data_IF_965369308905
#
_entry.id   IF_965369308905
#
_cell.length_a   1.000
_cell.length_b   1.000
_cell.length_c   1.000
_cell.angle_alpha   90.00
_cell.angle_beta   90.00
_cell.angle_gamma   90.00
#
_symmetry.space_group_name_H-M   'P 1'
#
loop_
_entity.id
_entity.type
_entity.pdbx_description
1 polymer ?
#
# COMPACT_ATOMS: atom_id res chain seq x y z
N UNK A 1 -12.20 24.61 12.13
CA UNK A 1 -10.86 23.85 11.70
C UNK A 1 -10.22 24.29 10.68
N UNK A 2 -8.70 23.78 10.44
CA UNK A 2 -8.22 23.81 9.29
C UNK A 2 -8.47 22.67 8.32
N UNK A 3 -8.67 22.58 6.79
CA UNK A 3 -9.14 21.96 6.07
C UNK A 3 -7.71 20.76 6.24
N UNK A 4 -8.23 19.64 6.00
CA UNK A 4 -6.72 18.56 5.95
C UNK A 4 -6.60 18.46 4.58
N UNK A 5 -5.32 18.00 4.80
CA UNK A 5 -4.18 17.87 3.56
C UNK A 5 -4.81 16.22 3.13
N UNK A 6 -4.88 15.95 1.83
CA UNK A 6 -5.22 15.08 1.28
C UNK A 6 -3.85 14.09 1.05
N UNK A 7 -3.76 12.78 1.22
CA UNK A 7 -2.36 11.89 0.96
C UNK A 7 -2.99 10.70 0.36
N UNK A 8 -2.90 10.92 -0.75
CA UNK A 8 -4.00 9.75 -1.73
C UNK A 8 -2.84 8.96 -2.49
N UNK A 9 -3.23 7.63 -2.25
CA UNK A 9 -2.67 6.31 -2.83
C UNK A 9 -3.26 6.41 -4.56
N UNK A 10 -2.24 6.56 -5.10
CA UNK A 10 -2.76 7.44 -6.90
C UNK A 10 -2.33 6.21 -7.23
N UNK A 11 -2.20 5.31 -7.19
CA UNK A 11 -1.62 3.68 -8.19
C UNK A 11 -2.99 3.61 -8.29
N UNK A 12 -3.61 3.10 -7.15
CA UNK A 12 -5.38 2.37 -7.04
C UNK A 12 -6.34 3.51 -8.45
N UNK A 13 -6.33 4.77 -8.25
CA UNK A 13 -7.15 5.60 -9.24
C UNK A 13 -6.69 5.74 -10.64
N UNK A 14 -5.31 5.93 -10.78
CA UNK A 14 -4.57 5.87 -12.11
C UNK A 14 -4.77 4.13 -12.86
N UNK A 15 -4.87 3.48 -11.73
CA UNK A 15 -4.65 1.51 -12.71
C UNK A 15 -6.49 1.86 -12.83
N UNK A 16 -7.75 2.22 -12.05
CA UNK A 16 -9.06 1.95 -12.15
C UNK A 16 -9.19 2.55 -13.42
N UNK A 17 -8.64 4.34 -13.09
CA UNK A 17 -8.93 5.01 -14.80
C UNK A 17 -8.51 4.16 -16.02
N UNK A 18 -6.94 3.87 -15.84
CA UNK A 18 -6.71 3.66 -17.11
C UNK A 18 -7.44 2.09 -17.57
N UNK A 19 -8.25 1.01 -16.71
CA UNK A 19 -8.99 0.20 -16.90
C UNK A 19 -10.27 0.75 -17.58
N UNK A 20 -10.71 1.42 -16.98
CA UNK A 20 -12.08 1.98 -17.43
C UNK A 20 -12.14 2.92 -18.78
N UNK A 21 -10.90 3.31 -19.50
CA UNK A 21 -10.45 3.62 -20.75
C UNK A 21 -10.04 2.52 -21.56
N UNK A 22 -10.22 1.42 -21.11
CA UNK A 22 -9.97 0.76 -22.05
C UNK A 22 -10.95 0.09 -22.62
N UNK A 23 -10.72 0.05 -24.19
CA UNK A 23 -12.06 -0.40 -25.33
C UNK A 23 -11.55 -1.50 -25.57
N UNK A 24 -12.23 -2.53 -26.21
CA UNK A 24 -11.39 -3.72 -26.96
C UNK A 24 -12.26 -4.16 -27.96
N UNK A 25 -11.77 -4.03 -29.38
CA UNK A 25 -11.90 -3.73 -30.53
C UNK A 25 -11.91 -5.54 -31.34
N UNK A 26 -12.77 -6.34 -31.49
CA UNK A 26 -12.57 -7.55 -32.19
C UNK A 26 -12.67 -7.42 -33.63
N UNK A 27 -11.49 -7.28 -34.59
CA UNK A 27 -11.15 -7.30 -36.06
C UNK A 27 -11.75 -8.74 -36.62
N UNK A 28 -11.42 -9.62 -36.22
CA UNK A 28 -11.69 -11.36 -36.72
C UNK A 28 -11.52 -12.32 -35.50
N UNK A 29 -11.93 -13.09 -35.41
CA UNK A 29 -11.92 -14.73 -34.52
C UNK A 29 -10.82 -14.40 -33.68
N UNK A 30 -9.46 -14.05 -34.53
CA UNK A 30 -8.18 -14.66 -34.12
C UNK A 30 -7.39 -12.90 -33.72
N UNK A 31 -8.09 -11.85 -33.71
CA UNK A 31 -7.57 -10.34 -33.70
C UNK A 31 -8.44 -9.76 -33.05
N UNK A 32 -8.26 -9.61 -31.38
CA UNK A 32 -8.56 -8.50 -30.76
C UNK A 32 -7.47 -7.43 -30.32
N UNK A 33 -7.95 -6.40 -30.54
CA UNK A 33 -7.24 -4.98 -30.25
C UNK A 33 -7.51 -4.12 -29.06
N UNK A 34 -6.65 -4.07 -27.83
CA UNK A 34 -6.96 -3.44 -26.67
C UNK A 34 -6.92 -1.71 -27.06
N UNK A 35 -7.40 -0.77 -27.36
CA UNK A 35 -6.89 0.72 -27.01
C UNK A 35 -7.19 1.08 -25.73
N UNK A 36 -6.32 2.29 -25.29
CA UNK A 36 -6.75 2.90 -23.99
C UNK A 36 -6.51 4.52 -24.23
N UNK A 37 -7.94 4.81 -23.95
CA UNK A 37 -8.22 6.59 -24.60
C UNK A 37 -7.69 7.06 -23.20
N UNK A 38 -6.46 8.08 -23.73
CA UNK A 38 -6.07 8.78 -22.47
C UNK A 38 -6.49 9.62 -22.15
N UNK A 39 -7.49 10.94 -23.16
CA UNK A 39 -8.45 11.66 -22.53
C UNK A 39 -9.36 11.25 -21.50
N UNK A 40 -10.18 10.40 -22.11
CA UNK A 40 -11.27 9.39 -20.86
C UNK A 40 -10.57 9.08 -19.45
N UNK A 41 -9.06 8.44 -19.64
CA UNK A 41 -8.36 8.05 -18.00
C UNK A 41 -7.85 9.49 -17.51
N UNK A 42 -7.62 10.48 -18.34
CA UNK A 42 -7.02 11.89 -17.41
C UNK A 42 -8.74 12.31 -17.00
N UNK A 43 -9.38 12.70 -17.91
CA UNK A 43 -11.07 12.95 -17.15
C UNK A 43 -11.37 12.46 -15.74
N UNK A 44 -11.21 10.79 -15.64
CA UNK A 44 -11.61 10.63 -14.85
C UNK A 44 -10.79 10.46 -13.82
N UNK A 45 -9.82 10.35 -13.62
CA UNK A 45 -8.41 11.06 -12.68
C UNK A 45 -8.83 12.51 -11.76
N UNK A 46 -9.03 13.57 -12.80
CA UNK A 46 -9.51 14.85 -12.67
C UNK A 46 -10.21 14.46 -12.13
N UNK A 47 -11.28 13.95 -12.52
CA UNK A 47 -12.69 14.05 -11.25
C UNK A 47 -13.29 13.17 -10.40
N UNK A 48 -11.99 12.26 -10.21
CA UNK A 48 -11.89 11.40 -8.84
C UNK A 48 -11.23 12.93 -8.08
N UNK A 49 -10.17 13.26 -8.24
CA UNK A 49 -9.02 13.90 -7.30
C UNK A 49 -10.46 15.12 -6.72
N UNK A 50 -10.63 15.61 -7.96
CA UNK A 50 -12.36 16.81 -7.81
C UNK A 50 -13.01 16.24 -6.61
N UNK A 51 -13.70 15.81 -6.96
CA UNK A 51 -14.62 14.60 -5.63
C UNK A 51 -13.89 14.63 -4.39
N UNK A 52 -12.66 14.01 -4.18
CA UNK A 52 -12.10 13.93 -3.13
C UNK A 52 -11.58 15.36 -2.27
N UNK A 53 -11.56 16.21 -2.95
CA UNK A 53 -10.97 17.79 -2.73
C UNK A 53 -12.36 18.30 -2.06
N UNK A 54 -13.55 18.36 -2.75
CA UNK A 54 -14.71 18.63 -2.41
C UNK A 54 -15.31 17.98 -1.47
N UNK A 55 -14.97 16.97 -1.38
CA UNK A 55 -15.42 15.48 0.13
C UNK A 55 -15.25 16.42 1.52
N UNK A 56 -13.76 16.70 1.10
CA UNK A 56 -12.82 17.10 2.28
C UNK A 56 -12.89 18.55 2.62
N UNK A 57 -12.93 19.43 1.88
CA UNK A 57 -13.02 21.06 1.53
C UNK A 57 -11.82 21.62 1.42
N UNK A 58 -11.24 21.07 0.54
CA UNK A 58 -9.62 21.10 0.53
C UNK A 58 -9.34 21.21 -1.17
N UNK A 59 -8.24 21.96 -0.96
CA UNK A 59 -7.55 21.45 -2.06
C UNK A 59 -5.89 21.42 -2.31
N UNK A 60 -5.67 21.10 -1.12
CA UNK A 60 -4.16 20.93 -0.15
C UNK A 60 -4.13 18.88 -0.49
N UNK A 61 -3.68 18.33 -1.50
CA UNK A 61 -3.72 17.00 -1.78
C UNK A 61 -1.91 16.46 -2.27
N UNK A 62 -1.65 15.52 -2.00
CA UNK A 62 -0.31 15.16 -2.84
C UNK A 62 -0.75 13.20 -3.17
N UNK A 63 -0.28 13.34 -4.23
CA UNK A 63 -0.42 11.58 -5.35
C UNK A 63 0.90 11.34 -4.58
N UNK A 64 0.85 9.74 -4.55
CA UNK A 64 1.68 8.70 -4.09
C UNK A 64 1.94 7.75 -4.80
N UNK A 65 3.23 7.82 -5.66
CA UNK A 65 3.16 6.31 -6.62
C UNK A 65 4.50 5.45 -6.03
N UNK A 66 3.85 4.08 -6.57
CA UNK A 66 5.24 3.73 -6.33
C UNK A 66 6.90 3.76 -7.55
N UNK A 67 7.59 3.29 -6.80
CA UNK A 67 8.66 3.35 -7.92
C UNK A 67 8.48 1.83 -8.79
N UNK A 68 9.56 2.14 -9.65
CA UNK A 68 9.76 0.81 -10.84
C UNK A 68 10.45 -0.07 -9.76
N UNK A 69 11.74 0.31 -8.63
CA UNK A 69 12.01 -0.41 -7.88
C UNK A 69 11.72 -0.87 -6.70
N UNK A 70 11.66 -1.74 -5.94
CA UNK A 70 11.32 -2.47 -4.78
C UNK A 70 12.12 -2.73 -3.91
N UNK A 71 12.04 -2.36 -2.67
CA UNK A 71 13.36 -2.84 -1.66
C UNK A 71 13.14 -4.25 -1.35
N UNK A 72 12.01 -4.85 -0.88
CA UNK A 72 10.87 -5.85 -0.39
C UNK A 72 12.03 -7.29 -1.65
N UNK A 73 12.16 -6.86 -2.65
CA UNK A 73 12.65 -7.76 -3.44
C UNK A 73 14.06 -7.80 -3.31
N UNK A 74 14.92 -7.47 -2.19
CA UNK A 74 15.91 -7.72 -1.29
C UNK A 74 15.97 -8.56 -0.31
N UNK A 75 14.34 -8.66 0.01
CA UNK A 75 14.90 -9.18 1.26
C UNK A 75 13.89 -10.57 0.87
N UNK A 76 12.93 -10.47 -0.69
CA UNK A 76 12.22 -12.02 -1.10
C UNK A 76 12.33 -11.49 -2.48
N UNK A 77 13.50 -12.19 -3.04
CA UNK A 77 13.14 -12.09 -4.96
C UNK A 77 11.56 -12.53 -5.20
N UNK A 78 11.06 -13.31 -4.55
CA UNK A 78 9.79 -13.71 -5.21
C UNK A 78 8.37 -12.78 -4.90
N UNK A 79 8.79 -11.67 -4.11
CA UNK A 79 7.66 -10.57 -3.37
C UNK A 79 7.05 -10.22 -4.27
N UNK A 80 5.85 -10.59 -4.81
CA UNK A 80 4.51 -9.73 -5.97
C UNK A 80 5.15 -10.72 -7.22
N UNK A 81 5.53 -11.48 -7.40
CA UNK A 81 6.47 -12.24 -8.49
C UNK A 81 4.90 -13.43 -9.00
N UNK A 82 3.69 -13.13 -8.32
CA UNK A 82 2.49 -13.95 -8.64
C UNK A 82 1.86 -12.45 -9.52
N UNK A 83 1.88 -11.60 -9.81
CA UNK A 83 1.15 -10.61 -10.12
C UNK A 83 1.93 -10.74 -11.82
N UNK A 84 1.05 -11.52 -12.17
CA UNK A 84 1.54 -11.84 -13.82
C UNK A 84 0.25 -10.85 -15.27
N UNK A 85 -0.67 -10.21 -14.37
CA UNK A 85 -1.75 -9.48 -15.14
C UNK A 85 -0.95 -8.24 -15.85
N UNK A 86 -1.27 -7.88 -16.90
CA UNK A 86 -0.73 -6.78 -17.96
C UNK A 86 -1.26 -6.38 -17.28
N UNK A 87 -0.30 -4.58 -17.08
CA UNK A 87 -1.05 -3.41 -16.75
C UNK A 87 -2.25 -2.97 -17.55
N UNK A 88 -3.05 -2.13 -17.43
CA UNK A 88 -3.86 -1.49 -18.29
C UNK A 88 -3.18 -0.29 -19.68
N UNK A 89 -3.87 -0.82 -20.92
CA UNK A 89 -3.33 0.26 -21.84
C UNK A 89 -3.16 1.68 -21.49
N UNK A 90 -2.26 2.46 -21.50
CA UNK A 90 -2.44 4.06 -21.38
C UNK A 90 -1.54 4.14 -20.03
N UNK A 91 -1.69 3.19 -19.35
CA UNK A 91 -1.48 3.03 -17.08
C UNK A 91 -0.22 3.86 -17.39
N UNK A 92 0.96 3.66 -18.36
CA UNK A 92 2.46 4.40 -17.79
C UNK A 92 2.30 5.79 -18.29
N UNK A 93 1.30 6.24 -18.82
CA UNK A 93 1.47 7.85 -20.05
C UNK A 93 0.59 8.38 -19.05
N UNK A 94 -0.56 7.76 -18.03
CA UNK A 94 -1.62 8.61 -17.58
C UNK A 94 -0.69 8.53 -16.31
N UNK A 95 -0.21 7.43 -15.47
CA UNK A 95 1.26 8.09 -14.47
C UNK A 95 1.69 9.01 -14.49
N UNK A 96 2.96 8.87 -16.27
CA UNK A 96 3.59 10.05 -16.19
C UNK A 96 2.64 11.55 -16.22
N UNK A 97 1.33 11.18 -16.80
CA UNK A 97 0.59 13.06 -16.56
C UNK A 97 0.19 13.32 -15.73
N UNK A 98 0.27 12.27 -14.62
CA UNK A 98 0.08 12.66 -13.00
C UNK A 98 1.08 13.09 -12.51
N UNK A 99 1.89 12.57 -12.03
CA UNK A 99 3.60 13.37 -12.33
C UNK A 99 3.68 14.73 -12.76
N UNK A 100 3.62 14.64 -13.78
CA UNK A 100 3.64 16.39 -14.59
C UNK A 100 2.73 17.08 -13.96
N UNK A 101 1.28 17.09 -13.81
CA UNK A 101 0.09 17.73 -14.16
C UNK A 101 -0.16 18.05 -12.19
N UNK A 102 0.06 17.23 -10.99
CA UNK A 102 -0.58 17.20 -9.64
C UNK A 102 0.91 17.35 -9.24
N UNK A 103 0.55 17.97 -8.02
CA UNK A 103 1.80 17.70 -6.43
C UNK A 103 1.39 15.89 -6.33
N UNK A 104 2.71 15.67 -6.58
CA UNK A 104 3.10 14.17 -6.37
C UNK A 104 4.38 13.86 -5.83
N UNK A 105 3.90 12.34 -5.17
CA UNK A 105 5.23 11.90 -4.49
C UNK A 105 6.10 10.82 -4.86
N UNK A 106 7.63 10.81 -5.16
CA UNK A 106 7.60 9.18 -5.50
C UNK A 106 9.32 8.46 -4.48
N UNK A 107 9.05 7.69 -3.55
CA UNK A 107 10.15 7.73 -2.90
C UNK A 107 11.19 6.28 -3.41
N UNK A 108 12.44 6.58 -3.42
CA UNK A 108 13.29 5.92 -4.36
C UNK A 108 13.09 4.26 -3.60
N UNK A 109 12.74 3.24 -4.70
CA UNK A 109 13.37 1.93 -4.03
C UNK A 109 11.64 1.64 -2.98
N UNK A 110 10.75 2.46 -3.04
CA UNK A 110 9.70 2.67 -2.27
C UNK A 110 8.34 1.96 -3.19
N UNK A 111 7.28 1.43 -2.24
CA UNK A 111 5.63 1.85 -2.99
C UNK A 111 5.10 3.00 -2.70
N UNK A 112 4.32 3.32 -2.78
CA UNK A 112 3.59 4.12 -2.53
C UNK A 112 3.04 4.44 -0.84
N UNK A 113 2.66 3.15 -0.49
CA UNK A 113 2.12 2.74 1.06
C UNK A 113 3.10 3.03 1.77
N UNK A 114 4.42 2.98 1.32
CA UNK A 114 5.73 2.99 2.40
C UNK A 114 5.41 4.69 2.42
N UNK A 115 5.84 5.20 1.31
CA UNK A 115 6.07 6.90 1.09
C UNK A 115 4.52 7.18 1.61
N UNK A 116 3.84 6.84 1.63
CA UNK A 116 2.29 7.07 2.59
C UNK A 116 2.86 6.92 3.82
N UNK A 117 3.13 5.92 4.27
CA UNK A 117 3.20 6.19 6.12
C UNK A 117 4.20 6.48 6.57
N UNK A 118 5.64 7.08 5.55
CA UNK A 118 6.82 7.63 6.20
C UNK A 118 6.11 8.64 5.81
N UNK A 119 5.56 9.53 5.33
CA UNK A 119 4.85 11.18 5.35
C UNK A 119 3.94 11.42 6.02
N UNK A 120 2.75 9.93 6.52
CA UNK A 120 1.66 10.22 7.86
C UNK A 120 2.09 10.05 8.97
N UNK A 121 3.79 9.58 9.39
CA UNK A 121 4.36 9.66 10.73
C UNK A 121 5.66 10.48 11.00
N UNK A 122 6.00 11.29 9.93
CA UNK A 122 6.86 12.61 10.05
C UNK A 122 6.64 13.23 10.88
N UNK A 123 5.46 13.75 11.22
CA UNK A 123 4.83 15.05 12.22
C UNK A 123 4.92 16.30 11.19
N UNK A 124 5.32 16.31 10.27
CA UNK A 124 5.63 17.53 9.17
C UNK A 124 4.05 17.43 8.58
N UNK A 125 2.97 17.04 8.81
CA UNK A 125 1.81 17.89 8.10
C UNK A 125 0.65 17.21 9.53
N UNK A 126 0.10 18.44 10.36
CA UNK A 126 -0.61 18.70 10.86
C UNK A 126 -2.06 18.06 11.03
N UNK A 127 -2.79 18.09 9.64
CA UNK A 127 -3.99 17.60 9.55
C UNK A 127 -4.07 17.37 8.34
N UNK A 128 -4.34 15.52 7.90
CA UNK A 128 -4.52 14.95 7.26
C UNK A 128 -5.69 13.38 7.36
N UNK A 129 -5.96 13.30 6.11
CA UNK A 129 -6.58 12.17 5.49
C UNK A 129 -5.81 11.24 4.70
N UNK A 130 -5.57 10.38 4.81
CA UNK A 130 -4.77 9.25 4.07
C UNK A 130 -6.34 8.65 3.19
N UNK A 131 -6.22 8.30 1.49
CA UNK A 131 -7.34 8.10 1.20
C UNK A 131 -6.60 6.66 -0.05
N UNK A 132 -7.01 5.77 0.67
CA UNK A 132 -7.00 4.45 -0.26
C UNK A 132 -7.76 3.38 0.01
N UNK A 133 -8.47 2.71 -0.97
CA UNK A 133 -9.05 1.15 -0.40
C UNK A 133 -8.41 0.40 -0.01
N UNK A 134 -6.87 0.16 -0.14
CA UNK A 134 -6.16 -1.18 0.36
C UNK A 134 -6.11 -0.98 2.06
N UNK A 135 -6.39 -2.22 2.23
CA UNK A 135 -6.76 -2.57 4.05
C UNK A 135 -5.24 -2.84 4.43
N UNK A 136 -3.93 -2.96 3.85
CA UNK A 136 -3.26 -2.72 4.49
C UNK A 136 -2.25 -1.52 5.01
N UNK A 137 -3.09 -0.49 4.72
CA UNK A 137 -2.53 0.98 4.69
C UNK A 137 -3.37 1.23 6.36
N UNK A 138 -3.92 0.27 6.70
CA UNK A 138 -4.71 0.39 8.07
C UNK A 138 -3.19 -0.25 9.03
N UNK A 139 -2.50 -0.39 8.96
CA UNK A 139 -0.64 -0.46 9.53
C UNK A 139 -0.38 1.13 10.08
N UNK A 140 -0.73 2.34 8.95
CA UNK A 140 -0.65 3.86 9.48
C UNK A 140 -1.41 3.72 10.03
N UNK A 141 -1.04 4.32 11.72
CA UNK A 141 -2.20 5.00 12.33
C UNK A 141 -2.35 6.85 12.09
N UNK A 142 -3.58 6.71 11.83
CA UNK A 142 -4.18 7.76 11.25
C UNK A 142 -5.58 7.84 10.87
N UNK A 143 -6.19 8.88 10.60
CA UNK A 143 -7.70 9.04 9.81
C UNK A 143 -7.40 8.35 8.49
N UNK A 144 -8.27 7.59 7.95
CA UNK A 144 -8.30 6.92 6.85
C UNK A 144 -10.17 6.92 6.18
N UNK A 145 -9.78 7.10 5.19
CA UNK A 145 -10.51 7.10 4.22
C UNK A 145 -10.74 5.82 3.19
N UNK A 146 -11.24 5.10 3.56
CA UNK A 146 -11.15 4.00 2.10
C UNK A 146 -12.26 4.14 1.08
N UNK A 147 -12.53 4.69 0.66
CA UNK A 147 -13.46 5.37 -0.63
C UNK A 147 -15.05 4.87 -0.23
N UNK A 148 -15.26 4.27 1.34
CA UNK A 148 -16.84 4.08 1.88
C UNK A 148 -16.87 4.57 2.77
N UNK A 149 -16.19 4.31 3.58
CA UNK A 149 -15.56 4.51 5.23
C UNK A 149 -14.83 5.47 5.81
N UNK A 150 -15.02 6.16 6.90
CA UNK A 150 -14.01 7.01 7.25
C UNK A 150 -13.62 6.81 8.49
N UNK A 151 -12.69 6.36 9.16
CA UNK A 151 -12.14 5.79 10.41
C UNK A 151 -10.99 6.28 10.73
N UNK A 152 -10.63 6.48 12.34
CA UNK A 152 -9.29 6.63 12.90
C UNK A 152 -8.90 5.07 13.04
N UNK A 153 -7.44 5.31 12.97
CA UNK A 153 -6.59 3.70 12.84
C UNK A 153 -6.09 4.00 14.37
N UNK A 154 -6.03 3.28 15.67
CA UNK A 154 -5.01 3.91 16.73
C UNK A 154 -3.40 3.19 16.54
N UNK A 155 -2.88 3.69 16.93
CA UNK A 155 -0.98 2.80 16.96
C UNK A 155 -1.25 1.30 17.31
N UNK A 156 -2.14 1.09 18.09
CA UNK A 156 -2.13 -0.41 18.95
C UNK A 156 -3.11 -1.70 17.79
N UNK A 157 -4.13 -0.89 17.38
CA UNK A 157 -4.89 -2.07 15.61
C UNK A 157 -3.60 -1.27 14.82
N UNK A 158 -3.47 -0.70 14.57
CA UNK A 158 -2.40 -0.42 13.69
C UNK A 158 -1.42 -1.70 13.79
N UNK A 159 -0.96 -1.45 14.79
CA UNK A 159 0.64 -2.57 15.33
C UNK A 159 0.32 -4.52 15.45
N UNK A 160 -1.21 -4.24 15.80
CA UNK A 160 -1.87 -5.79 15.83
C UNK A 160 -2.03 -6.50 14.16
N UNK A 161 -2.43 -5.40 13.24
CA UNK A 161 -2.39 -5.59 11.97
C UNK A 161 -0.90 -5.86 11.39
N UNK A 162 -0.28 -5.64 11.53
CA UNK A 162 1.14 -5.71 10.92
C UNK A 162 1.66 -6.90 11.80
N UNK A 163 1.32 -7.68 12.97
CA UNK A 163 1.72 -8.41 13.40
C UNK A 163 0.74 -10.02 12.98
N UNK A 164 -0.58 -9.76 12.57
CA UNK A 164 -1.15 -10.35 12.00
C UNK A 164 -0.67 -11.05 10.81
N UNK A 165 -0.27 -10.00 9.95
CA UNK A 165 -0.15 -10.25 8.68
C UNK A 165 1.36 -10.85 8.26
N UNK A 166 2.22 -10.48 9.57
CA UNK A 166 3.83 -11.62 9.82
C UNK A 166 3.20 -13.12 9.90
N UNK A 167 1.87 -13.67 10.50
CA UNK A 167 1.51 -14.19 10.56
C UNK A 167 0.78 -15.13 9.80
N UNK A 168 -0.03 -14.48 9.31
CA UNK A 168 -1.01 -14.89 8.06
C UNK A 168 -0.79 -15.07 6.76
N UNK A 169 1.06 -14.16 6.64
CA UNK A 169 1.13 -14.01 5.42
C UNK A 169 -0.46 -12.84 4.42
N UNK A 170 0.65 -12.79 3.19
CA UNK A 170 -0.24 -12.35 2.26
C UNK A 170 -0.21 -13.32 0.32
N UNK A 171 -1.04 -13.57 0.34
CA UNK A 171 -0.99 -14.31 -0.93
C UNK A 171 -1.19 -13.48 -2.00
N UNK A 172 -1.84 -11.97 -1.98
CA UNK A 172 -1.96 -11.40 -2.90
C UNK A 172 -0.39 -10.27 -3.47
N UNK A 173 0.49 -10.56 -2.37
CA UNK A 173 1.59 -10.00 -2.41
C UNK A 173 2.85 -11.35 -2.89
N UNK A 174 2.55 -12.46 -2.42
CA UNK A 174 3.27 -13.63 -2.65
C UNK A 174 3.71 -14.62 -1.66
N UNK A 175 4.00 -13.70 -0.38
CA UNK A 175 4.68 -14.10 0.43
C UNK A 175 3.76 -15.55 1.80
N UNK A 176 4.26 -16.40 2.05
CA UNK A 176 3.19 -17.09 2.86
C UNK A 176 4.06 -17.26 4.87
N UNK A 177 3.07 -16.87 5.04
CA UNK A 177 2.75 -16.46 6.52
C UNK A 177 2.99 -18.20 7.13
N UNK A 178 2.62 -18.21 8.44
CA UNK A 178 2.91 -19.37 9.04
C UNK A 178 2.21 -20.29 9.22
N UNK A 179 2.62 -21.69 8.36
CA UNK A 179 1.77 -22.93 7.78
C UNK A 179 0.44 -22.75 8.87
N UNK A 180 -0.58 -23.50 8.03
CA UNK A 180 -1.93 -23.56 9.08
C UNK A 180 -2.52 -21.97 9.88
N UNK A 181 -1.61 -21.18 9.57
CA UNK A 181 -1.99 -19.59 10.24
C UNK A 181 -2.61 -18.94 9.33
N UNK A 182 -4.58 -18.38 9.06
CA UNK A 182 -5.08 -18.01 8.55
C UNK A 182 -5.60 -16.63 9.74
N UNK A 183 -5.94 -15.47 8.80
CA UNK A 183 -5.93 -14.14 9.86
C UNK A 183 -6.60 -14.57 11.20
N UNK A 184 -7.53 -15.20 10.99
CA UNK A 184 -8.51 -15.41 12.65
C UNK A 184 -7.63 -16.28 13.70
N UNK A 185 -7.05 -17.35 13.19
CA UNK A 185 -5.65 -17.87 13.87
C UNK A 185 -4.93 -16.76 14.48
N UNK A 186 -4.48 -15.96 13.54
CA UNK A 186 -3.43 -14.75 13.98
C UNK A 186 -3.78 -14.03 14.73
N UNK A 187 -5.00 -13.72 14.51
CA UNK A 187 -5.36 -12.78 15.77
C UNK A 187 -5.43 -13.23 16.99
N UNK A 188 -6.70 -14.73 17.27
CA UNK A 188 -6.71 -15.28 18.73
C UNK A 188 -5.01 -15.48 18.97
N UNK A 189 -3.98 -15.64 18.27
CA UNK A 189 -2.13 -16.16 18.90
C UNK A 189 -2.13 -14.72 19.72
N UNK A 190 -2.50 -13.63 18.78
CA UNK A 190 -2.12 -12.04 19.14
C UNK A 190 -2.63 -12.04 20.33
N UNK A 191 -4.29 -11.95 20.28
CA UNK A 191 -4.96 -11.45 21.83
C UNK A 191 -4.69 -12.68 22.63
N UNK A 192 -4.19 -13.60 23.09
CA UNK A 192 -3.89 -14.85 24.13
C UNK A 192 -2.31 -14.50 24.42
N UNK A 193 -1.50 -13.55 23.95
CA UNK A 193 -0.27 -13.57 24.36
C UNK A 193 -0.08 -12.30 25.29
N UNK A 194 0.75 -12.72 25.87
CA UNK A 194 1.04 -11.95 27.54
C UNK A 194 2.73 -11.52 27.52
N UNK A 195 3.53 -11.83 26.60
CA UNK A 195 4.65 -11.35 26.33
C UNK A 195 5.14 -10.38 25.17
N UNK A 196 3.86 -10.05 24.54
CA UNK A 196 3.63 -9.42 23.27
C UNK A 196 4.08 -9.65 21.93
N UNK A 197 3.52 -9.37 20.64
CA UNK A 197 2.89 -9.71 19.79
C UNK A 197 3.89 -10.78 18.91
N UNK A 198 5.25 -9.61 19.08
CA UNK A 198 6.50 -10.40 18.33
C UNK A 198 6.93 -11.45 18.79
N UNK A 199 6.59 -11.75 20.31
CA UNK A 199 7.34 -13.42 20.89
C UNK A 199 6.54 -14.12 21.01
N UNK A 200 4.79 -13.68 20.60
CA UNK A 200 3.96 -14.39 19.71
C UNK A 200 4.36 -14.89 18.62
N UNK A 201 4.08 -14.38 17.47
CA UNK A 201 4.79 -14.48 16.16
C UNK A 201 6.43 -15.47 16.11
N UNK A 202 7.20 -15.19 16.82
CA UNK A 202 8.23 -16.09 17.14
C UNK A 202 8.03 -17.53 17.82
N UNK A 203 7.30 -17.97 18.26
CA UNK A 203 6.70 -18.90 19.20
C UNK A 203 5.85 -19.72 18.64
N UNK A 204 5.13 -18.90 17.49
CA UNK A 204 4.29 -19.51 16.55
C UNK A 204 5.24 -20.57 15.37
N UNK A 205 5.98 -19.69 14.52
CA UNK A 205 6.87 -19.71 13.91
C UNK A 205 7.84 -21.35 14.33
N UNK A 206 7.95 -21.05 15.37
CA UNK A 206 9.32 -22.23 16.48
C UNK A 206 8.29 -23.61 16.66
N UNK A 207 6.92 -23.37 17.13
CA UNK A 207 6.24 -24.41 16.85
C UNK A 207 5.85 -24.88 14.62
N UNK A 208 5.71 -24.21 14.07
CA UNK A 208 5.46 -25.00 12.78
C UNK A 208 6.74 -25.47 12.18
N UNK A 209 7.77 -25.49 13.47
CA UNK A 209 9.25 -25.99 12.77
C UNK A 209 10.16 -25.05 11.54
N UNK A 210 10.00 -23.71 11.59
CA UNK A 210 10.03 -22.61 11.30
C UNK A 210 11.04 -21.93 12.20
N UNK A 211 11.94 -20.94 11.98
CA UNK A 211 12.91 -19.88 12.26
C UNK A 211 12.55 -18.77 12.92
N UNK A 212 13.13 -18.03 13.47
CA UNK A 212 12.72 -16.46 13.86
C UNK A 212 12.79 -15.76 12.63
N UNK A 213 14.32 -15.90 11.51
CA UNK A 213 14.37 -15.27 11.15
C UNK A 213 13.37 -15.43 9.84
N UNK A 214 13.06 -16.24 9.75
CA UNK A 214 11.65 -16.67 8.77
C UNK A 214 10.71 -15.98 9.42
N UNK A 215 10.32 -15.53 10.78
CA UNK A 215 9.00 -14.53 11.26
C UNK A 215 9.83 -13.40 11.38
N UNK A 216 10.88 -13.00 11.04
CA UNK A 216 11.52 -11.25 11.06
C UNK A 216 11.38 -11.19 9.44
N UNK A 217 11.95 -12.01 8.04
CA UNK A 217 11.61 -11.88 6.77
C UNK A 217 10.41 -11.64 6.85
N UNK A 218 8.94 -12.13 6.97
CA UNK A 218 7.77 -12.03 6.47
C UNK A 218 7.40 -10.64 7.54
N UNK A 219 7.60 -10.49 8.63
CA UNK A 219 7.16 -9.12 9.44
C UNK A 219 7.85 -7.88 8.49
N UNK A 220 9.33 -7.88 8.01
CA UNK A 220 9.74 -7.01 7.15
C UNK A 220 8.99 -6.88 6.09
N UNK A 221 8.44 -7.63 5.15
CA UNK A 221 7.79 -7.88 3.57
C UNK A 221 6.11 -7.45 4.09
N UNK A 222 5.88 -7.76 5.55
CA UNK A 222 4.31 -7.18 5.52
C UNK A 222 4.11 -5.73 6.21
N UNK A 223 5.59 -5.49 6.57
CA UNK A 223 5.76 -3.45 6.92
C UNK A 223 5.77 -2.54 6.31
N UNK A 224 4.90 -1.77 6.52
CA UNK A 224 4.70 -0.28 5.71
C UNK A 224 5.09 0.53 6.37
N UNK A 225 6.72 0.98 5.79
CA UNK A 225 7.29 1.74 6.60
C UNK A 225 7.14 3.18 7.30
N UNK A 226 7.05 3.62 8.28
CA UNK A 226 6.93 5.07 9.50
C UNK A 226 8.31 5.77 9.01
N UNK A 227 7.99 6.95 9.47
CA UNK A 227 9.50 7.85 9.73
C UNK A 227 10.65 7.56 10.44
N UNK A 228 10.70 6.58 11.04
CA UNK A 228 11.65 6.15 11.87
C UNK A 228 11.91 4.65 11.09
N UNK A 229 11.41 4.31 9.96
CA UNK A 229 11.95 3.16 9.33
C UNK A 229 12.50 3.71 7.69
N UNK A 230 13.02 5.27 7.88
CA UNK A 230 13.46 5.57 6.49
C UNK A 230 14.48 6.69 6.91
N UNK A 231 16.00 6.33 5.96
CA UNK A 231 17.09 6.96 6.69
C UNK A 231 17.06 8.14 5.22
N UNK A 232 16.43 9.82 5.19
CA UNK A 232 16.06 10.51 4.95
C UNK A 232 17.67 10.96 3.80
N UNK A 233 18.53 11.18 4.76
CA UNK A 233 19.91 11.14 4.08
C UNK A 233 20.53 10.38 3.13
N UNK A 234 20.58 9.16 3.33
CA UNK A 234 20.43 8.10 2.02
C UNK A 234 19.74 7.54 1.27
N UNK A 235 18.24 7.96 1.78
CA UNK A 235 17.40 7.59 0.54
C UNK A 235 16.58 5.94 0.45
N UNK A 236 16.79 5.60 1.59
CA UNK A 236 16.94 4.08 1.91
C UNK A 236 15.97 3.52 2.92
N UNK A 237 15.35 2.34 3.04
CA UNK A 237 14.59 1.79 3.82
C UNK A 237 15.60 1.36 5.23
N UNK A 238 15.36 1.52 6.16
CA UNK A 238 16.18 1.05 7.37
C UNK A 238 14.85 -0.11 7.51
N UNK A 239 15.55 -1.47 7.65
CA UNK A 239 14.87 -2.60 8.35
C UNK A 239 14.13 -2.70 9.58
N UNK A 240 12.83 -2.81 9.51
CA UNK A 240 12.48 -2.88 10.88
C UNK A 240 12.76 -3.99 11.82
N UNK A 241 13.00 -3.83 13.40
CA UNK A 241 13.53 -4.53 14.00
C UNK A 241 12.39 -4.73 14.86
N UNK A 242 12.23 -5.86 15.54
CA UNK A 242 10.79 -5.27 16.40
C UNK A 242 11.48 -5.47 18.15
#
# INVERSE_FOLDING_TARGET
MKSPKLLIDADYFFYRAASAAEDEHEYSPDLTVIVGDFIKGKNIVQQEVNNLCTRFDTKDFTLFFTDVVNFRKKIDPSYKGNRTKRKPCGYLKLKQWGLDSFPSLIKPGLEADDALGIVATSGEVDSFVLISPDKDLAQIPCRIYDLKNEYTQTPEQAERLLYMQCLAGDSTDGYKGCAGIGPKRALAVLDSSKNGYWNACVDTYKQAGLTEEDALRNLRLARILQVSDWDAEKEEPILFTP
#
